data_IF_877930227612
#
_entry.id   IF_877930227612
#
_cell.length_a   1.000
_cell.length_b   1.000
_cell.length_c   1.000
_cell.angle_alpha   90.00
_cell.angle_beta   90.00
_cell.angle_gamma   90.00
#
_symmetry.space_group_name_H-M   'P 1'
#
loop_
_entity.id
_entity.type
_entity.pdbx_description
1 polymer ?
#
# COMPACT_ATOMS: atom_id res chain seq x y z
N UNK A 1 15.59 -7.54 -9.92
CA UNK A 1 14.33 -8.02 -9.49
C UNK A 1 13.63 -8.95 -8.29
N UNK A 2 12.80 -8.19 -7.96
CA UNK A 2 12.38 -9.29 -6.45
C UNK A 2 11.37 -10.23 -6.70
N UNK A 3 11.31 -11.53 -5.51
CA UNK A 3 10.67 -12.41 -6.14
C UNK A 3 8.99 -12.30 -6.34
N UNK A 4 8.35 -11.27 -5.53
CA UNK A 4 7.52 -10.82 -5.96
C UNK A 4 6.78 -10.32 -7.42
N UNK A 5 7.98 -9.50 -7.91
CA UNK A 5 7.77 -9.10 -9.08
C UNK A 5 8.09 -10.01 -10.51
N UNK A 6 8.97 -11.17 -10.35
CA UNK A 6 9.28 -12.36 -11.17
C UNK A 6 8.00 -13.17 -11.11
N UNK A 7 7.33 -13.41 -10.13
CA UNK A 7 5.95 -13.82 -9.90
C UNK A 7 5.19 -13.32 -10.70
N UNK A 8 4.79 -11.95 -10.22
CA UNK A 8 3.96 -10.56 -11.37
C UNK A 8 4.18 -11.32 -12.98
N UNK A 9 5.53 -11.17 -13.05
CA UNK A 9 6.05 -10.65 -14.96
C UNK A 9 5.54 -12.50 -15.31
N UNK A 10 6.05 -13.29 -14.84
CA UNK A 10 5.91 -14.73 -15.35
C UNK A 10 4.38 -15.27 -15.47
N UNK A 11 3.71 -15.12 -14.17
CA UNK A 11 1.99 -15.50 -14.22
C UNK A 11 1.13 -14.27 -15.16
N UNK A 12 1.47 -12.91 -15.37
CA UNK A 12 1.03 -12.26 -16.67
C UNK A 12 1.40 -13.26 -18.13
N UNK A 13 2.83 -13.61 -17.99
CA UNK A 13 3.48 -14.38 -19.74
C UNK A 13 2.81 -15.74 -19.24
N UNK A 14 2.12 -16.85 -18.47
CA UNK A 14 1.59 -18.25 -18.13
C UNK A 14 -0.31 -17.65 -19.12
N UNK A 15 -0.63 -16.24 -18.18
CA UNK A 15 -1.75 -15.95 -19.21
C UNK A 15 -1.76 -15.83 -20.66
N UNK A 16 -1.02 -15.31 -21.01
CA UNK A 16 -0.66 -14.79 -22.51
C UNK A 16 -0.23 -16.03 -23.35
N UNK A 17 0.30 -16.81 -22.73
CA UNK A 17 0.62 -18.17 -23.30
C UNK A 17 -0.81 -19.16 -23.29
N UNK A 18 -1.97 -18.63 -22.09
CA UNK A 18 -2.99 -19.44 -22.12
C UNK A 18 -3.68 -18.93 -23.24
N UNK A 19 -3.78 -17.58 -23.22
CA UNK A 19 -4.70 -17.23 -24.64
C UNK A 19 -4.31 -17.84 -25.97
N UNK A 20 -2.99 -17.43 -26.05
CA UNK A 20 -2.41 -18.10 -27.67
C UNK A 20 -2.83 -19.80 -27.69
N UNK A 21 -2.47 -20.26 -26.57
CA UNK A 21 -2.87 -21.61 -26.62
C UNK A 21 -4.49 -22.49 -27.35
N UNK A 22 -5.04 -21.19 -26.70
CA UNK A 22 -6.73 -21.53 -27.06
C UNK A 22 -6.72 -20.89 -28.03
N UNK A 23 -6.60 -20.16 -28.40
CA UNK A 23 -6.53 -19.68 -30.17
C UNK A 23 -6.18 -20.46 -31.05
N UNK A 24 -4.86 -20.89 -30.77
CA UNK A 24 -4.42 -21.90 -31.61
C UNK A 24 -5.13 -23.37 -31.52
N UNK A 25 -5.77 -23.70 -30.69
CA UNK A 25 -6.76 -25.07 -30.20
C UNK A 25 -7.99 -24.75 -31.44
N UNK A 26 -8.25 -23.25 -30.97
CA UNK A 26 -9.44 -22.93 -31.90
C UNK A 26 -9.54 -23.34 -33.69
N UNK A 27 -8.18 -22.67 -33.86
CA UNK A 27 -8.31 -22.61 -35.10
C UNK A 27 -7.74 -24.22 -36.45
N UNK A 28 -7.36 -25.22 -35.08
CA UNK A 28 -6.84 -26.28 -35.18
C UNK A 28 -7.47 -27.56 -35.39
N UNK A 29 -8.67 -27.56 -34.04
CA UNK A 29 -9.66 -28.17 -33.59
C UNK A 29 -10.40 -28.48 -34.70
N UNK A 30 -10.81 -29.83 -35.36
CA UNK A 30 -11.51 -30.25 -36.32
C UNK A 30 -13.27 -30.30 -35.69
N UNK A 31 -13.03 -30.02 -33.99
CA UNK A 31 -14.74 -30.54 -33.59
C UNK A 31 -14.62 -28.99 -32.69
N UNK A 32 -13.72 -28.14 -32.47
CA UNK A 32 -14.33 -26.87 -32.38
C UNK A 32 -15.15 -26.12 -33.48
N UNK A 33 -16.42 -25.06 -33.32
CA UNK A 33 -17.04 -24.78 -33.76
C UNK A 33 -17.78 -23.13 -33.73
N UNK A 34 -18.15 -22.80 -34.27
CA UNK A 34 -17.95 -20.91 -33.47
C UNK A 34 -18.99 -21.02 -32.75
N UNK A 35 -20.18 -22.21 -32.31
CA UNK A 35 -21.12 -22.23 -31.58
C UNK A 35 -20.41 -23.40 -30.36
N UNK A 36 -20.01 -24.05 -30.77
CA UNK A 36 -19.40 -25.13 -29.74
C UNK A 36 -17.87 -25.66 -29.64
N UNK A 37 -17.84 -25.50 -28.34
CA UNK A 37 -16.71 -25.84 -27.83
C UNK A 37 -16.50 -27.26 -27.17
N UNK A 38 -15.03 -27.96 -27.63
CA UNK A 38 -14.78 -29.43 -27.13
C UNK A 38 -14.68 -29.76 -26.02
N UNK A 39 -14.53 -30.68 -25.69
CA UNK A 39 -14.11 -30.67 -23.73
C UNK A 39 -12.79 -29.87 -23.23
N UNK A 40 -11.81 -30.45 -24.40
CA UNK A 40 -10.44 -30.12 -24.38
C UNK A 40 -10.13 -28.18 -23.95
N UNK A 41 -11.33 -27.95 -25.24
CA UNK A 41 -11.74 -25.79 -24.87
C UNK A 41 -12.10 -25.83 -23.97
N UNK A 42 -13.10 -26.21 -23.23
CA UNK A 42 -13.52 -26.17 -21.45
C UNK A 42 -12.50 -26.13 -20.98
N UNK A 43 -11.58 -26.99 -21.11
CA UNK A 43 -10.27 -27.55 -19.71
C UNK A 43 -9.61 -26.42 -20.04
N UNK A 44 -9.33 -26.17 -20.68
CA UNK A 44 -8.36 -25.17 -21.26
C UNK A 44 -8.58 -23.83 -20.79
N UNK A 45 -10.07 -23.12 -20.91
CA UNK A 45 -10.60 -21.86 -20.50
C UNK A 45 -10.66 -21.94 -19.03
N UNK A 46 -11.15 -23.34 -18.95
CA UNK A 46 -11.21 -22.88 -17.18
C UNK A 46 -9.87 -23.04 -16.25
N UNK A 47 -8.53 -23.34 -17.15
CA UNK A 47 -7.30 -23.33 -16.83
C UNK A 47 -6.64 -22.23 -17.03
N UNK A 48 -6.88 -21.31 -18.06
CA UNK A 48 -6.92 -20.34 -18.38
C UNK A 48 -7.75 -18.95 -17.14
N UNK A 49 -8.74 -19.15 -17.06
CA UNK A 49 -9.60 -18.74 -15.68
C UNK A 49 -8.78 -18.72 -14.43
N UNK A 50 -8.17 -19.89 -14.02
CA UNK A 50 -7.52 -20.00 -13.11
C UNK A 50 -5.83 -19.30 -12.99
N UNK A 51 -5.48 -19.22 -14.24
CA UNK A 51 -4.18 -18.21 -14.94
C UNK A 51 -4.42 -16.91 -14.52
N UNK A 52 -5.63 -16.39 -15.48
CA UNK A 52 -6.23 -14.89 -14.97
C UNK A 52 -5.94 -14.47 -13.25
N UNK A 53 -6.93 -15.38 -12.74
CA UNK A 53 -7.00 -15.22 -10.87
C UNK A 53 -5.75 -14.85 -10.47
N UNK A 54 -5.16 -15.87 -10.97
CA UNK A 54 -3.33 -16.09 -10.29
C UNK A 54 -2.83 -14.97 -10.64
N UNK A 55 -2.71 -14.51 -11.85
CA UNK A 55 -1.96 -13.06 -12.17
C UNK A 55 -2.71 -11.64 -11.90
N UNK A 56 -3.86 -11.90 -11.52
CA UNK A 56 -4.52 -10.97 -10.71
C UNK A 56 -3.81 -10.40 -9.26
N UNK A 57 -4.20 -11.71 -8.94
CA UNK A 57 -3.75 -11.86 -7.26
C UNK A 57 -2.26 -11.52 -7.24
N UNK A 58 -1.38 -12.14 -7.91
CA UNK A 58 0.46 -11.67 -8.29
C UNK A 58 0.91 -10.26 -8.66
N UNK A 59 -0.05 -9.73 -9.40
CA UNK A 59 0.13 -8.12 -9.88
C UNK A 59 -0.38 -8.00 -8.26
N UNK A 60 -1.34 -7.61 -7.64
CA UNK A 60 -1.93 -6.98 -6.42
C UNK A 60 -1.25 -7.04 -5.42
N UNK A 61 -0.05 -8.53 -5.01
CA UNK A 61 0.75 -8.67 -4.10
C UNK A 61 1.65 -8.19 -4.45
N UNK A 62 2.44 -7.63 -5.93
CA UNK A 62 3.54 -6.86 -6.07
C UNK A 62 3.60 -5.57 -6.17
N UNK A 63 2.49 -5.06 -6.52
CA UNK A 63 1.83 -3.89 -6.31
C UNK A 63 0.29 -3.65 -5.73
N UNK A 64 -0.08 -3.49 -4.86
CA UNK A 64 -1.23 -3.62 -4.05
C UNK A 64 -1.66 -1.74 -4.68
N UNK A 65 -3.24 -2.35 -4.37
CA UNK A 65 -4.02 -0.60 -4.51
C UNK A 65 -3.33 0.12 -3.68
N UNK A 66 -3.57 1.54 -4.32
CA UNK A 66 -2.82 2.34 -3.65
C UNK A 66 -1.31 2.91 -3.45
N UNK A 67 -1.07 1.40 -3.89
CA UNK A 67 0.94 2.31 -4.89
C UNK A 67 0.89 2.83 -5.13
N UNK A 68 1.54 3.68 -5.01
CA UNK A 68 2.05 4.88 -5.84
C UNK A 68 3.54 4.57 -6.59
N UNK A 69 3.40 4.61 -8.06
CA UNK A 69 4.45 4.35 -9.01
C UNK A 69 4.88 4.89 -9.94
N UNK A 70 6.26 4.82 -10.12
CA UNK A 70 6.82 6.09 -11.79
C UNK A 70 6.18 5.12 -13.12
N UNK A 71 5.39 5.44 -13.75
CA UNK A 71 5.22 5.31 -15.15
C UNK A 71 6.06 5.83 -15.89
N UNK A 72 6.94 4.99 -16.97
CA UNK A 72 7.91 5.42 -17.88
C UNK A 72 7.52 4.76 -19.25
N UNK A 73 6.41 4.60 -19.62
CA UNK A 73 6.23 3.39 -20.86
C UNK A 73 5.91 4.63 -21.79
N UNK A 74 4.94 3.89 -23.14
CA UNK A 74 5.10 4.37 -24.23
C UNK A 74 4.72 5.49 -24.86
N UNK A 75 3.76 5.94 -23.53
CA UNK A 75 2.69 7.44 -23.94
C UNK A 75 3.39 8.44 -23.10
N UNK A 76 4.62 8.92 -23.61
CA UNK A 76 5.08 10.02 -22.39
C UNK A 76 4.53 11.12 -22.23
N UNK A 77 3.77 11.97 -22.53
CA UNK A 77 2.61 12.40 -22.07
C UNK A 77 2.11 12.16 -20.90
N UNK A 78 2.24 10.49 -20.49
CA UNK A 78 1.71 10.50 -19.42
C UNK A 78 2.82 9.44 -18.44
N UNK A 79 3.67 9.50 -18.83
CA UNK A 79 4.64 9.67 -17.67
C UNK A 79 5.08 10.64 -16.25
N UNK A 80 5.34 10.02 -15.23
CA UNK A 80 5.34 10.62 -13.55
C UNK A 80 4.81 9.68 -12.95
N UNK A 81 4.29 10.11 -11.91
CA UNK A 81 3.56 9.24 -10.83
C UNK A 81 2.47 8.67 -10.88
N UNK A 82 1.71 7.62 -10.55
CA UNK A 82 0.54 7.20 -10.87
C UNK A 82 0.01 6.30 -9.60
N UNK A 83 -0.93 6.25 -8.79
CA UNK A 83 -1.92 5.13 -8.18
C UNK A 83 -2.43 4.40 -9.08
N UNK A 84 -1.33 2.78 -8.40
CA UNK A 84 -2.31 1.73 -8.25
C UNK A 84 -3.87 1.76 -8.01
N UNK A 85 -5.01 1.27 -8.84
CA UNK A 85 -6.24 1.17 -8.72
C UNK A 85 -6.37 -0.25 -8.75
N UNK A 86 -6.48 -1.00 -9.95
CA UNK A 86 -6.42 -2.55 -9.81
C UNK A 86 -5.55 -3.05 -10.92
N UNK A 87 -6.26 -4.01 -11.59
CA UNK A 87 -5.28 -4.51 -12.53
C UNK A 87 -6.17 -4.76 -13.59
N UNK A 88 -6.10 -4.90 -15.08
CA UNK A 88 -6.73 -4.34 -16.22
C UNK A 88 -7.60 -5.58 -16.59
N UNK A 89 -9.19 -5.85 -16.25
CA UNK A 89 -9.69 -7.08 -17.13
C UNK A 89 -10.00 -7.39 -18.32
N UNK A 90 -9.29 -5.74 -19.38
CA UNK A 90 -9.46 -5.64 -21.11
C UNK A 90 -8.51 -7.20 -21.44
N UNK A 91 -7.09 -6.81 -20.51
CA UNK A 91 -5.80 -7.49 -20.51
C UNK A 91 -5.94 -8.89 -19.79
N UNK A 92 -7.03 -9.22 -19.40
CA UNK A 92 -6.77 -10.50 -18.58
C UNK A 92 -6.21 -10.50 -17.46
N UNK A 93 -5.92 -9.61 -16.87
CA UNK A 93 -5.46 -8.92 -15.35
C UNK A 93 -3.86 -9.07 -15.46
N UNK A 94 -3.37 -8.88 -16.81
CA UNK A 94 -1.57 -8.75 -17.08
C UNK A 94 -1.16 -7.57 -17.04
N UNK A 95 -1.95 -6.52 -16.87
CA UNK A 95 -1.70 -5.60 -17.06
C UNK A 95 -2.20 -4.28 -15.40
N UNK A 96 -1.72 -3.38 -14.77
CA UNK A 96 -2.27 -2.44 -14.31
C UNK A 96 -3.75 -1.37 -14.84
N UNK A 97 -4.65 -1.18 -13.93
CA UNK A 97 -4.97 -0.13 -14.22
C UNK A 97 -4.47 1.38 -13.25
N UNK A 98 -4.36 2.56 -13.81
CA UNK A 98 -3.78 3.20 -12.49
C UNK A 98 -4.57 4.45 -12.91
N UNK A 99 -4.54 5.51 -11.64
CA UNK A 99 -5.11 6.25 -11.46
C UNK A 99 -3.95 8.00 -11.18
N UNK A 100 -4.54 9.08 -11.61
CA UNK A 100 -4.06 10.41 -10.75
C UNK A 100 -5.14 10.97 -9.94
N UNK A 101 -5.22 11.87 -9.34
CA UNK A 101 -5.89 12.91 -8.71
C UNK A 101 -6.40 13.65 -9.98
N UNK A 102 -8.13 14.31 -10.25
CA UNK A 102 -8.45 14.87 -11.18
C UNK A 102 -8.79 14.00 -12.08
N UNK A 103 -9.10 12.64 -11.56
CA UNK A 103 -9.89 11.40 -12.65
C UNK A 103 -9.40 11.16 -13.69
N UNK A 104 -8.01 11.54 -13.84
CA UNK A 104 -7.24 10.80 -14.73
C UNK A 104 -7.25 9.24 -14.86
N UNK A 105 -7.48 8.31 -15.35
CA UNK A 105 -7.02 6.99 -15.38
C UNK A 105 -6.86 6.67 -16.84
N UNK A 106 -5.45 5.59 -16.46
CA UNK A 106 -4.79 4.69 -17.77
C UNK A 106 -5.25 3.27 -17.43
N UNK A 107 -5.81 3.20 -18.59
CA UNK A 107 -6.27 1.69 -18.34
C UNK A 107 -5.27 0.53 -18.25
N UNK A 108 -4.73 0.31 -19.24
CA UNK A 108 -3.70 -0.22 -19.59
C UNK A 108 -1.93 -0.03 -19.18
N UNK A 109 -1.01 -0.27 -17.85
CA UNK A 109 -0.16 0.24 -17.95
C UNK A 109 0.74 -1.48 -17.65
N UNK A 110 1.58 -2.27 -17.93
CA UNK A 110 2.43 -2.42 -18.32
C UNK A 110 3.23 -2.82 -17.21
N UNK A 111 3.69 -4.10 -16.87
CA UNK A 111 4.81 -3.87 -15.35
C UNK A 111 6.21 -3.42 -15.94
N UNK A 112 6.65 -3.67 -17.16
CA UNK A 112 7.96 -3.41 -18.26
C UNK A 112 7.66 -1.63 -18.15
N UNK A 113 6.19 -1.03 -18.24
CA UNK A 113 6.50 0.31 -18.51
C UNK A 113 6.91 0.90 -16.88
N UNK A 114 6.55 0.33 -15.91
CA UNK A 114 6.73 0.69 -14.47
C UNK A 114 8.28 0.91 -14.41
N UNK A 115 8.65 2.12 -13.89
CA UNK A 115 10.44 2.49 -14.04
C UNK A 115 10.81 2.07 -12.72
N UNK A 116 10.04 2.86 -11.82
CA UNK A 116 9.82 2.12 -10.31
C UNK A 116 8.34 2.47 -9.82
N UNK A 117 8.65 1.34 -8.55
CA UNK A 117 7.78 0.56 -7.56
C UNK A 117 8.13 1.27 -6.17
N UNK A 118 7.32 1.47 -5.21
CA UNK A 118 7.56 1.62 -4.24
C UNK A 118 8.70 0.26 -3.53
N UNK A 119 10.29 1.27 -3.76
CA UNK A 119 11.07 0.16 -3.10
C UNK A 119 10.69 -0.79 -1.64
N UNK A 120 10.81 -1.98 -1.85
CA UNK A 120 11.36 -2.51 -0.54
C UNK A 120 11.97 -1.96 -0.01
N UNK A 121 11.61 -1.15 1.14
CA UNK A 121 13.10 -0.33 1.88
C UNK A 121 13.52 -1.49 2.29
N UNK A 122 14.69 -1.82 1.96
CA UNK A 122 15.71 -2.58 3.21
C UNK A 122 16.07 -2.09 4.60
N UNK A 123 15.35 -0.96 5.53
CA UNK A 123 15.12 -0.88 6.52
C UNK A 123 13.59 -1.24 7.14
N UNK A 124 12.73 -1.74 6.45
CA UNK A 124 10.77 -1.79 7.30
C UNK A 124 10.92 -2.91 8.09
N UNK A 125 11.43 -3.77 8.16
CA UNK A 125 12.12 -4.86 9.42
C UNK A 125 12.56 -4.28 10.21
N UNK A 126 13.95 -3.30 10.13
CA UNK A 126 14.61 -2.40 11.29
C UNK A 126 13.49 -1.12 11.91
N UNK A 127 12.67 -0.79 11.10
CA UNK A 127 11.57 0.47 11.14
C UNK A 127 10.58 -0.38 11.97
N UNK A 128 10.33 -1.57 11.66
CA UNK A 128 8.81 -2.16 12.54
C UNK A 128 9.01 -1.95 13.92
N UNK A 129 9.91 -2.46 14.88
CA UNK A 129 10.31 -1.79 16.43
C UNK A 129 9.88 -0.55 16.72
N UNK A 130 10.90 -0.34 16.30
CA UNK A 130 10.99 1.59 16.45
C UNK A 130 9.27 2.16 16.23
N UNK A 131 8.43 1.46 14.95
CA UNK A 131 7.54 2.39 14.56
C UNK A 131 6.54 1.80 15.98
N UNK A 132 6.42 1.21 16.39
CA UNK A 132 5.57 0.07 17.09
C UNK A 132 6.01 0.48 18.61
N UNK A 133 6.94 0.90 18.51
CA UNK A 133 7.23 1.68 20.24
C UNK A 133 6.67 3.07 19.87
N UNK A 134 7.19 3.64 18.83
CA UNK A 134 6.36 4.96 19.11
C UNK A 134 5.51 5.59 19.02
N UNK A 135 4.94 4.17 17.89
CA UNK A 135 2.73 4.32 18.81
C UNK A 135 2.17 4.00 19.97
N UNK A 136 3.21 3.16 20.31
CA UNK A 136 2.74 2.80 22.11
C UNK A 136 3.15 4.17 23.06
N UNK A 137 4.16 5.03 22.96
CA UNK A 137 4.23 6.17 23.18
C UNK A 137 3.50 7.56 22.93
N UNK A 138 3.04 7.22 21.80
CA UNK A 138 1.87 8.33 21.46
C UNK A 138 0.73 7.96 22.21
N UNK A 139 0.51 6.99 22.05
CA UNK A 139 -1.03 6.38 22.27
C UNK A 139 -0.98 6.53 23.96
N UNK A 140 0.16 6.22 24.77
CA UNK A 140 -0.19 6.32 25.78
C UNK A 140 -0.09 7.90 26.32
N UNK A 141 0.94 9.12 25.61
CA UNK A 141 0.38 10.55 25.86
C UNK A 141 -1.39 10.56 25.74
N UNK A 142 -1.89 10.50 24.72
CA UNK A 142 -3.31 10.85 24.14
C UNK A 142 -4.17 9.55 25.21
N UNK A 143 -4.38 8.56 25.87
CA UNK A 143 -4.91 8.29 26.41
C UNK A 143 -4.48 8.66 28.21
N UNK A 144 -3.55 9.31 28.21
CA UNK A 144 -3.23 10.39 29.56
C UNK A 144 -4.49 11.47 29.14
N UNK A 145 -4.55 11.85 28.19
CA UNK A 145 -5.43 13.26 27.85
C UNK A 145 -6.89 12.85 27.57
N UNK A 146 -7.35 11.56 27.44
CA UNK A 146 -8.44 11.00 27.74
C UNK A 146 -8.91 10.60 26.35
N UNK A 147 -7.73 10.60 25.47
CA UNK A 147 -7.91 10.57 23.91
C UNK A 147 -7.52 9.52 23.17
N UNK A 148 -8.64 8.86 21.91
CA UNK A 148 -8.28 7.86 21.67
C UNK A 148 -8.36 7.33 20.22
N UNK A 149 -7.27 7.18 19.73
CA UNK A 149 -7.16 7.50 18.00
C UNK A 149 -6.30 5.81 17.86
N UNK A 150 -7.39 5.08 17.02
CA UNK A 150 -6.80 3.96 16.67
C UNK A 150 -5.58 4.03 15.88
N UNK A 151 -4.48 3.38 16.30
CA UNK A 151 -2.94 3.19 15.53
C UNK A 151 -2.40 1.77 15.07
N UNK A 152 -2.59 1.92 13.69
CA UNK A 152 -1.69 0.23 13.27
C UNK A 152 -0.61 0.70 12.33
N UNK A 153 0.37 -0.14 12.81
CA UNK A 153 1.64 -0.62 12.70
C UNK A 153 1.82 -1.62 12.30
N UNK A 154 2.01 -1.88 10.76
CA UNK A 154 2.16 -3.36 10.47
C UNK A 154 3.27 -3.11 8.74
N UNK A 155 4.06 -4.53 8.34
CA UNK A 155 4.18 -4.66 7.16
C UNK A 155 3.37 -5.23 6.28
N UNK A 156 2.94 -4.24 5.51
CA UNK A 156 2.36 -4.52 4.12
C UNK A 156 2.60 -5.35 3.45
N UNK A 157 1.77 -6.05 2.51
CA UNK A 157 1.86 -6.86 1.35
C UNK A 157 3.27 -6.67 0.47
N UNK A 158 3.57 -5.24 0.80
CA UNK A 158 4.32 -5.10 0.07
C UNK A 158 5.98 -5.18 0.57
N UNK A 159 6.15 -5.71 1.85
CA UNK A 159 7.37 -5.64 3.19
C UNK A 159 7.75 -3.90 3.45
N UNK A 160 6.84 -3.17 3.28
CA UNK A 160 6.89 -1.37 3.44
C UNK A 160 6.11 -1.64 4.92
N UNK A 161 6.86 -1.12 6.14
CA UNK A 161 6.57 -0.65 7.45
C UNK A 161 5.56 0.66 7.22
N UNK A 162 4.17 0.40 7.75
CA UNK A 162 3.13 1.10 7.99
C UNK A 162 3.08 2.14 9.55
N UNK A 163 2.65 3.17 9.36
CA UNK A 163 1.70 3.89 10.47
C UNK A 163 0.60 4.67 10.25
N UNK A 164 -0.43 3.82 10.25
CA UNK A 164 -1.67 4.01 9.99
C UNK A 164 -2.83 4.33 10.94
N UNK A 165 -3.54 5.42 10.47
CA UNK A 165 -4.29 6.30 11.46
C UNK A 165 -5.71 6.84 11.39
N UNK A 166 -6.89 6.56 11.14
CA UNK A 166 -8.20 7.41 10.55
C UNK A 166 -8.04 8.44 10.42
N UNK A 167 -7.86 9.24 9.70
CA UNK A 167 -7.54 10.79 9.15
C UNK A 167 -8.43 11.69 9.79
N UNK A 168 -9.58 11.38 9.96
CA UNK A 168 -10.66 12.01 9.56
C UNK A 168 -10.96 11.70 11.28
N UNK A 169 -10.46 11.09 12.11
CA UNK A 169 -10.39 11.21 13.83
C UNK A 169 -9.18 11.98 14.24
N UNK A 170 -8.01 11.73 13.74
CA UNK A 170 -6.87 12.42 13.90
C UNK A 170 -7.22 14.24 13.20
N UNK A 171 -8.01 14.44 12.49
CA UNK A 171 -7.64 15.50 12.21
C UNK A 171 -9.03 16.49 13.28
N UNK A 172 -10.02 15.62 13.83
CA UNK A 172 -10.77 15.98 14.86
C UNK A 172 -10.04 16.49 15.99
N UNK A 173 -9.65 15.59 16.55
CA UNK A 173 -8.87 15.49 17.68
C UNK A 173 -7.43 16.49 17.75
N UNK A 174 -6.80 16.82 17.01
CA UNK A 174 -5.70 17.89 16.69
C UNK A 174 -6.51 19.37 16.56
N UNK A 175 -7.95 19.11 16.23
CA UNK A 175 -8.52 20.58 16.02
C UNK A 175 -8.47 20.91 17.56
N UNK A 176 -9.17 19.59 18.10
CA UNK A 176 -10.16 19.78 19.57
C UNK A 176 -8.83 20.46 20.49
N UNK A 177 -7.78 19.81 20.26
CA UNK A 177 -6.39 19.93 21.51
C UNK A 177 -5.60 21.00 21.26
N UNK A 178 -5.87 21.82 19.57
CA UNK A 178 -5.31 22.92 19.44
C UNK A 178 -6.20 24.47 20.13
N UNK A 179 -7.88 23.74 20.08
CA UNK A 179 -8.07 24.55 20.72
C UNK A 179 -8.75 24.49 22.26
N UNK A 180 -8.18 23.88 22.92
CA UNK A 180 -8.36 23.35 24.34
C UNK A 180 -7.20 24.33 24.88
N UNK A 181 -7.47 25.29 26.04
CA UNK A 181 -6.59 26.21 26.65
C UNK A 181 -6.08 24.98 27.92
N UNK A 182 -5.65 23.87 27.26
CA UNK A 182 -5.44 23.05 29.27
C UNK A 182 -4.31 22.50 28.83
N UNK A 183 -2.96 21.96 29.58
CA UNK A 183 -1.98 21.24 29.36
C UNK A 183 -1.96 20.34 28.60
N UNK A 184 -3.13 19.44 28.74
CA UNK A 184 -3.39 18.20 28.37
C UNK A 184 -3.66 18.70 26.64
N UNK A 185 -4.50 19.52 26.42
CA UNK A 185 -4.73 19.65 24.66
C UNK A 185 -3.22 20.27 24.69
N UNK A 186 -2.32 20.94 24.73
CA UNK A 186 -0.87 21.00 24.34
C UNK A 186 -0.20 19.77 24.38
N UNK A 187 -0.28 18.59 25.43
CA UNK A 187 0.58 17.72 24.75
C UNK A 187 -0.28 16.46 24.10
N UNK A 188 -1.64 16.90 23.94
CA UNK A 188 -2.63 16.23 22.80
C UNK A 188 -1.96 16.80 21.50
N UNK A 189 -2.18 17.77 21.10
CA UNK A 189 -1.76 18.44 20.34
C UNK A 189 -0.14 17.84 19.10
N UNK A 190 0.52 18.37 20.49
CA UNK A 190 2.17 18.00 20.11
C UNK A 190 2.15 16.48 20.19
N UNK A 191 1.49 15.67 20.53
CA UNK A 191 1.85 14.05 20.07
C UNK A 191 1.05 13.98 18.83
N UNK A 192 -0.21 14.61 18.01
CA UNK A 192 -1.33 14.38 16.87
C UNK A 192 -0.10 15.17 16.09
N UNK A 193 0.91 15.95 16.08
CA UNK A 193 1.27 16.54 14.96
C UNK A 193 2.79 15.70 14.48
N UNK A 194 3.00 14.81 15.69
CA UNK A 194 4.43 13.79 15.22
C UNK A 194 3.49 12.68 14.28
N UNK A 195 2.45 12.44 14.06
CA UNK A 195 1.79 11.11 13.30
C UNK A 195 1.64 11.36 12.05
N UNK A 196 1.69 12.72 11.13
CA UNK A 196 2.29 12.65 9.16
C UNK A 196 4.19 12.22 9.67
N UNK A 197 4.48 12.29 10.06
CA UNK A 197 6.02 12.51 10.46
C UNK A 197 6.40 11.17 10.60
N UNK A 198 5.67 10.22 11.23
CA UNK A 198 6.36 8.83 11.84
C UNK A 198 5.45 8.05 10.42
N UNK A 199 4.58 8.13 9.86
CA UNK A 199 4.00 7.67 8.65
C UNK A 199 5.10 7.95 7.76
N UNK A 200 5.58 8.80 7.70
CA UNK A 200 6.31 9.31 6.88
C UNK A 200 7.86 8.75 7.09
N UNK A 201 8.62 8.77 8.34
CA UNK A 201 9.67 7.98 8.25
C UNK A 201 9.48 6.38 8.02
N UNK A 202 8.42 6.06 8.64
CA UNK A 202 8.06 4.37 8.34
C UNK A 202 7.66 4.34 7.59
N UNK A 203 7.05 4.61 6.31
CA UNK A 203 6.91 4.55 5.05
C UNK A 203 8.09 4.22 4.58
N UNK A 204 9.42 5.28 4.73
CA UNK A 204 10.76 5.00 4.19
C UNK A 204 11.62 4.12 4.47
N UNK A 205 11.03 3.32 5.37
CA UNK A 205 12.73 2.23 6.50
C UNK A 205 13.09 3.24 7.03
N UNK A 206 13.19 4.56 7.52
CA UNK A 206 13.74 5.41 8.34
C UNK A 206 14.05 5.29 10.05
N UNK A 207 14.69 4.20 10.41
CA UNK A 207 14.64 3.74 11.89
C UNK A 207 15.25 4.74 13.10
N UNK A 208 15.98 5.19 12.15
CA UNK A 208 16.97 6.89 12.94
C UNK A 208 15.42 8.06 12.94
N UNK A 209 14.88 8.34 11.84
CA UNK A 209 14.05 9.16 11.90
C UNK A 209 12.84 9.16 12.98
N UNK A 210 12.28 7.50 13.01
CA UNK A 210 11.47 7.32 13.94
C UNK A 210 12.09 7.02 15.50
N UNK A 211 13.10 6.57 15.61
CA UNK A 211 13.78 6.78 16.73
C UNK A 211 13.86 8.54 17.59
N UNK A 212 14.57 9.20 16.40
CA UNK A 212 14.54 10.73 16.94
C UNK A 212 13.06 11.07 17.36
N UNK A 213 11.65 10.88 16.82
CA UNK A 213 10.45 11.08 17.35
C UNK A 213 9.95 10.30 18.78
N UNK A 214 10.49 8.94 18.53
CA UNK A 214 10.08 8.28 19.99
C UNK A 214 10.67 9.11 20.97
N UNK A 215 11.57 9.53 21.22
CA UNK A 215 12.73 10.86 21.86
C UNK A 215 11.82 11.95 22.38
N UNK A 216 11.44 11.96 21.46
CA UNK A 216 9.97 13.56 21.43
C UNK A 216 8.99 13.49 22.12
N UNK A 217 8.31 11.95 21.97
CA UNK A 217 7.16 11.75 22.49
C UNK A 217 7.87 11.12 24.06
N UNK A 218 8.52 10.35 24.40
CA UNK A 218 9.29 9.69 25.83
C UNK A 218 9.46 11.33 26.67
N UNK A 219 10.05 12.27 25.73
CA UNK A 219 10.20 13.62 26.44
C UNK A 219 8.61 14.32 26.76
N UNK A 220 7.94 14.28 26.11
CA UNK A 220 6.12 14.90 26.01
C UNK A 220 6.11 14.14 26.89
N UNK A 221 5.82 12.56 27.11
CA UNK A 221 5.20 11.94 28.03
C UNK A 221 5.86 11.69 29.36
N UNK A 222 7.16 12.14 29.61
CA UNK A 222 7.62 13.04 31.30
C UNK A 222 7.10 13.86 31.90
N UNK A 223 7.19 15.08 30.90
CA UNK A 223 6.61 16.21 31.16
C UNK A 223 4.94 16.11 31.55
N UNK A 224 4.15 15.22 30.38
CA UNK A 224 2.45 14.97 31.11
C UNK A 224 2.59 14.21 31.95
N UNK A 225 3.48 13.39 32.60
CA UNK A 225 3.24 12.98 33.79
C UNK A 225 3.49 13.52 35.18
N UNK A 226 4.90 14.23 35.01
CA UNK A 226 4.96 15.37 36.05
C UNK A 226 4.12 16.13 36.47
N UNK A 227 3.56 17.08 35.43
CA UNK A 227 2.40 17.65 35.32
C UNK A 227 1.00 17.65 36.43
N UNK A 228 0.93 16.00 35.56
CA UNK A 228 -0.16 15.31 36.77
C UNK A 228 0.04 14.74 38.28
N UNK A 229 1.54 14.38 38.37
CA UNK A 229 2.20 14.31 39.84
C UNK A 229 1.84 15.26 40.94
N UNK A 230 1.77 16.99 39.96
CA UNK A 230 1.72 17.80 41.13
C UNK A 230 0.94 18.48 41.50
N UNK A 231 -0.09 17.90 40.43
CA UNK A 231 -1.53 18.24 40.68
C UNK A 231 -2.86 17.34 41.26
N UNK A 232 -1.96 16.00 42.20
CA UNK A 232 -2.55 15.45 43.01
C UNK A 232 -1.69 15.99 44.47
#
# INVERSE_FOLDING_TARGET
MTTLQDLAVRSAAAVRLGAADRARHAELCAMCRPDQECPRAAEMFTDHQARVQRSRSNLLAYLPRTSMITYAGKVRNLHGEWWVADTCADCDHTAYRLTRPRGMAMRHAHLSEISSAPVLHPGAGEALAPAREAAREAAAILAMCGIVVPIIVDINGLGACTFAYPRATWEHELSVAETADTVEGSYAAATLRTFPDLATATSRGNALGIHRMSRVLDKLRAAAQDTRGKSN
#
